data_IF_103185537190
#
_entry.id   IF_103185537190
#
_cell.length_a   1.000
_cell.length_b   1.000
_cell.length_c   1.000
_cell.angle_alpha   90.00
_cell.angle_beta   90.00
_cell.angle_gamma   90.00
#
_symmetry.space_group_name_H-M   'P 1'
#
loop_
_entity.id
_entity.type
_entity.pdbx_description
1 polymer ?
#
# COMPACT_ATOMS: atom_id res chain seq x y z
N UNK A 1 -7.90 -8.49 -0.61
CA UNK A 1 -7.84 -9.26 0.50
C UNK A 1 -7.35 -8.12 1.29
N UNK A 2 -7.16 -7.54 2.87
CA UNK A 2 -7.52 -7.17 3.70
C UNK A 2 -6.33 -6.78 4.31
N UNK A 3 -5.58 -5.82 4.60
CA UNK A 3 -4.20 -5.33 5.09
C UNK A 3 -4.45 -4.90 6.73
N UNK A 4 -3.69 -5.12 7.14
CA UNK A 4 -3.19 -4.35 8.99
C UNK A 4 -1.95 -5.14 9.82
N UNK A 5 -1.66 -4.21 10.55
CA UNK A 5 -0.28 -4.08 11.57
C UNK A 5 -1.01 -4.40 13.16
N UNK A 6 -1.99 -4.98 13.25
CA UNK A 6 -2.42 -4.80 14.21
C UNK A 6 -3.92 -6.09 14.56
N UNK A 7 -3.07 -7.27 15.40
CA UNK A 7 -3.91 -8.28 15.59
C UNK A 7 -3.96 -8.94 17.16
N UNK A 8 -5.45 -8.56 17.77
CA UNK A 8 -5.41 -8.34 19.12
C UNK A 8 -5.96 -9.79 19.20
N UNK A 9 -5.25 -10.43 20.25
CA UNK A 9 -5.91 -12.30 21.10
C UNK A 9 -6.95 -12.05 21.10
N UNK A 10 -7.41 -10.78 21.71
CA UNK A 10 -8.95 -10.86 22.38
C UNK A 10 -9.78 -10.86 21.46
N UNK A 11 -9.75 -10.89 19.96
CA UNK A 11 -10.73 -10.65 18.62
C UNK A 11 -11.09 -12.03 18.82
N UNK A 12 -12.33 -12.56 18.66
CA UNK A 12 -13.10 -13.51 18.49
C UNK A 12 -13.34 -14.06 16.80
N UNK A 13 -11.93 -14.15 15.43
CA UNK A 13 -12.41 -14.09 14.49
C UNK A 13 -13.44 -15.20 14.16
N UNK A 14 -13.85 -16.34 15.36
CA UNK A 14 -14.89 -17.41 14.62
C UNK A 14 -16.33 -16.77 14.93
N UNK A 15 -16.63 -15.91 15.61
CA UNK A 15 -17.84 -15.12 15.21
C UNK A 15 -17.94 -13.71 14.65
N UNK A 16 -18.85 -14.57 13.78
CA UNK A 16 -19.84 -13.19 12.94
C UNK A 16 -20.98 -12.28 13.47
N UNK A 17 -20.29 -11.48 13.70
CA UNK A 17 -20.88 -9.61 14.06
C UNK A 17 -21.55 -9.18 12.62
N UNK A 18 -22.74 -8.24 13.33
CA UNK A 18 -23.09 -7.78 11.83
C UNK A 18 -22.14 -6.31 11.54
N UNK A 19 -22.25 -6.24 10.07
CA UNK A 19 -22.04 -5.19 9.64
C UNK A 19 -22.79 -4.23 8.81
N UNK A 20 -22.43 -2.78 9.84
CA UNK A 20 -22.91 -1.58 9.48
C UNK A 20 -22.06 -0.45 7.99
N UNK A 21 -22.61 0.21 7.41
CA UNK A 21 -21.67 1.61 6.79
C UNK A 21 -23.06 2.82 7.04
N UNK A 22 -22.15 3.85 7.90
CA UNK A 22 -23.00 5.27 7.81
C UNK A 22 -23.23 5.27 6.34
N UNK A 23 -22.52 5.38 5.61
CA UNK A 23 -22.49 6.07 4.14
C UNK A 23 -23.32 5.25 3.66
N UNK A 24 -24.34 4.42 3.99
CA UNK A 24 -24.89 3.61 3.02
C UNK A 24 -26.44 4.57 2.26
N UNK A 25 -26.89 5.00 2.60
CA UNK A 25 -27.62 6.50 2.21
C UNK A 25 -27.49 7.77 1.43
N UNK A 26 -25.87 7.63 1.26
CA UNK A 26 -25.43 8.81 0.58
C UNK A 26 -25.76 10.10 2.01
N UNK A 27 -25.77 9.98 3.02
CA UNK A 27 -26.11 10.76 3.98
C UNK A 27 -25.33 12.23 4.07
N UNK A 28 -24.01 11.85 4.28
CA UNK A 28 -22.63 13.13 3.83
C UNK A 28 -21.54 12.19 3.66
N UNK A 29 -20.84 12.83 3.16
CA UNK A 29 -18.88 12.71 3.19
C UNK A 29 -18.51 12.22 4.59
N UNK A 30 -19.01 12.90 5.57
CA UNK A 30 -18.75 12.52 6.91
C UNK A 30 -19.34 11.50 7.97
N UNK A 31 -20.56 10.79 7.08
CA UNK A 31 -20.72 9.82 7.29
C UNK A 31 -20.48 8.18 6.20
N UNK A 32 -19.95 8.76 5.34
CA UNK A 32 -19.20 7.73 4.35
C UNK A 32 -17.87 7.65 5.26
N UNK A 33 -17.20 8.59 5.85
CA UNK A 33 -15.64 8.33 6.74
C UNK A 33 -15.65 8.20 7.96
N UNK A 34 -16.79 7.37 8.52
CA UNK A 34 -16.84 8.00 9.85
C UNK A 34 -16.54 8.75 10.89
N UNK A 35 -16.71 9.92 10.14
CA UNK A 35 -16.55 11.27 11.31
C UNK A 35 -17.35 11.65 11.62
N UNK A 36 -16.99 12.81 12.96
CA UNK A 36 -18.39 13.51 13.62
C UNK A 36 -19.70 13.30 13.94
N UNK A 37 -19.69 12.10 14.40
CA UNK A 37 -20.77 11.82 15.42
C UNK A 37 -21.69 10.94 14.53
N UNK A 38 -21.18 10.98 12.91
CA UNK A 38 -21.88 10.18 12.07
C UNK A 38 -22.27 8.66 12.79
N UNK A 39 -21.50 8.03 13.68
CA UNK A 39 -21.66 7.22 14.24
C UNK A 39 -23.45 6.90 14.84
N UNK A 40 -23.92 8.21 15.14
CA UNK A 40 -24.73 8.69 17.01
C UNK A 40 -25.91 7.98 15.60
N UNK A 41 -25.78 8.43 14.26
CA UNK A 41 -27.30 8.23 13.75
C UNK A 41 -27.19 6.44 13.16
N UNK A 42 -26.26 5.72 13.59
CA UNK A 42 -26.45 4.30 13.05
C UNK A 42 -25.40 3.26 14.33
N UNK A 43 -26.27 2.49 15.23
CA UNK A 43 -25.48 1.65 16.48
C UNK A 43 -25.03 0.91 15.88
N UNK A 44 -23.72 1.42 16.34
CA UNK A 44 -21.72 0.63 16.01
C UNK A 44 -21.73 -0.71 16.49
N UNK A 45 -22.07 -0.31 17.99
CA UNK A 45 -21.69 -0.66 19.11
C UNK A 45 -22.04 -2.55 18.94
N UNK A 46 -20.74 -2.86 19.37
CA UNK A 46 -20.83 -4.58 18.84
C UNK A 46 -20.43 -4.94 17.78
N UNK A 47 -20.52 -4.06 16.45
CA UNK A 47 -20.68 -4.71 15.25
C UNK A 47 -19.60 -4.17 14.42
N UNK A 48 -19.14 -4.61 13.39
CA UNK A 48 -18.24 -4.23 12.40
C UNK A 48 -18.50 -3.28 11.50
N UNK A 49 -17.74 -1.87 11.92
CA UNK A 49 -18.16 -0.91 10.95
C UNK A 49 -17.84 -0.60 9.05
N UNK A 50 -17.47 -0.24 8.61
CA UNK A 50 -17.47 0.06 7.21
C UNK A 50 -16.70 1.68 7.34
N UNK A 51 -15.78 1.90 6.79
CA UNK A 51 -15.71 3.08 6.54
C UNK A 51 -14.84 3.58 5.15
N UNK A 52 -14.79 4.66 4.58
CA UNK A 52 -14.27 5.20 3.22
C UNK A 52 -12.66 5.69 4.64
N UNK A 53 -11.49 5.79 3.71
CA UNK A 53 -10.76 6.74 3.31
C UNK A 53 -10.97 8.27 3.42
N UNK A 54 -9.74 9.07 3.72
CA UNK A 54 -10.08 10.65 3.54
C UNK A 54 -10.47 11.70 5.30
N UNK A 55 -9.91 12.72 4.32
CA UNK A 55 -10.00 13.58 6.03
C UNK A 55 -9.07 13.86 7.07
N UNK A 56 -9.70 12.75 7.76
CA UNK A 56 -8.31 12.64 9.09
C UNK A 56 -7.31 11.26 8.95
N UNK A 57 -6.57 11.26 10.30
CA UNK A 57 -5.69 9.72 9.96
C UNK A 57 -6.42 8.41 10.37
N UNK A 58 -6.40 7.33 9.47
CA UNK A 58 -6.98 6.22 9.72
C UNK A 58 -7.04 5.90 10.93
N UNK A 59 -6.07 6.03 11.74
CA UNK A 59 -5.76 5.66 13.55
C UNK A 59 -6.93 6.58 14.30
N UNK A 60 -7.29 7.96 13.63
CA UNK A 60 -8.47 8.47 14.28
C UNK A 60 -9.60 8.10 14.20
N UNK A 61 -9.51 8.15 12.96
CA UNK A 61 -11.12 7.13 12.41
C UNK A 61 -11.20 5.80 13.45
N UNK A 62 -10.48 5.12 13.36
CA UNK A 62 -10.27 3.99 14.35
C UNK A 62 -10.40 4.17 15.78
N UNK A 63 -10.46 5.64 16.34
CA UNK A 63 -10.49 5.89 17.90
C UNK A 63 -12.01 6.01 17.65
N UNK A 64 -12.57 6.62 16.77
CA UNK A 64 -13.51 7.51 16.72
C UNK A 64 -15.04 6.24 16.82
N UNK A 65 -14.59 5.00 16.05
CA UNK A 65 -15.42 3.76 15.97
C UNK A 65 -15.00 2.48 17.14
N UNK A 66 -13.83 2.45 17.82
CA UNK A 66 -13.83 2.46 19.10
C UNK A 66 -14.56 3.22 19.87
N UNK A 67 -14.72 4.23 20.39
CA UNK A 67 -15.46 4.84 21.35
C UNK A 67 -16.68 4.91 21.24
N UNK A 68 -17.15 4.48 20.15
CA UNK A 68 -19.07 3.81 19.82
C UNK A 68 -19.03 2.65 20.36
N UNK A 69 -17.94 1.89 20.77
CA UNK A 69 -18.15 0.64 21.14
C UNK A 69 -18.28 -0.29 20.14
N UNK A 70 -17.68 -0.07 18.82
CA UNK A 70 -17.83 -0.96 17.75
C UNK A 70 -16.94 -2.10 18.30
N UNK A 71 -16.92 -3.27 17.65
CA UNK A 71 -16.22 -4.46 17.77
C UNK A 71 -14.77 -4.34 16.32
N UNK A 72 -15.01 -3.80 15.74
CA UNK A 72 -14.03 -3.57 14.60
C UNK A 72 -14.25 -2.80 13.55
N UNK A 73 -13.73 -2.45 12.62
CA UNK A 73 -13.78 -1.57 11.09
C UNK A 73 -13.15 -2.26 10.23
N UNK A 74 -13.89 -2.08 9.12
CA UNK A 74 -13.52 -2.31 8.07
C UNK A 74 -13.12 -0.73 7.14
N UNK A 75 -11.44 -0.78 6.86
CA UNK A 75 -11.51 0.52 5.87
C UNK A 75 -10.98 0.40 4.78
N UNK A 76 -12.09 0.99 3.79
CA UNK A 76 -12.23 1.20 1.73
C UNK A 76 -11.84 2.04 1.85
N UNK A 77 -10.56 1.99 1.10
CA UNK A 77 -9.82 2.50 0.00
C UNK A 77 -10.34 3.90 -0.88
N UNK A 78 -9.59 4.95 -1.72
CA UNK A 78 -10.28 5.75 -2.63
C UNK A 78 -9.73 4.58 -3.90
N UNK A 79 -10.04 4.98 -4.84
CA UNK A 79 -9.70 4.91 -5.99
C UNK A 79 -8.61 4.50 -6.76
N UNK A 80 -7.67 5.54 -5.96
CA UNK A 80 -6.22 5.54 -5.99
C UNK A 80 -5.23 5.26 -4.95
N UNK A 81 -5.76 4.50 -3.65
CA UNK A 81 -5.10 4.29 -2.45
C UNK A 81 -4.89 2.98 -2.83
N UNK A 82 -3.73 2.47 -1.83
CA UNK A 82 -3.57 0.73 -1.77
C UNK A 82 -3.43 0.54 -0.49
N UNK A 83 -3.84 -0.42 -0.05
CA UNK A 83 -4.07 -1.09 1.33
C UNK A 83 -3.04 -1.33 2.07
N UNK A 84 -2.91 -0.77 3.22
CA UNK A 84 -1.44 -1.09 3.87
C UNK A 84 -1.75 -1.59 5.11
N UNK A 85 -0.38 -2.01 5.48
CA UNK A 85 -0.77 -2.62 7.24
C UNK A 85 -0.14 -0.80 8.17
N UNK A 86 -1.50 -0.84 8.87
CA UNK A 86 -1.22 0.19 10.16
C UNK A 86 -1.38 -0.42 11.20
N UNK A 87 -1.11 0.02 12.82
CA UNK A 87 -1.41 -0.65 13.48
C UNK A 87 -2.87 0.68 14.27
N UNK A 88 -3.37 -0.05 14.79
CA UNK A 88 -5.24 0.53 15.40
C UNK A 88 -5.49 0.14 16.96
N UNK A 89 -6.40 0.67 17.17
CA UNK A 89 -6.63 1.12 18.68
C UNK A 89 -7.77 -0.33 18.74
N UNK A 90 -8.56 -0.88 17.39
CA UNK A 90 -9.34 -1.84 17.19
C UNK A 90 -8.97 -2.82 16.00
N UNK A 91 -9.74 -4.14 16.07
CA UNK A 91 -9.70 -4.69 15.20
C UNK A 91 -9.62 -4.03 13.38
N UNK A 92 -9.08 -4.18 12.64
CA UNK A 92 -8.90 -3.57 11.43
C UNK A 92 -8.65 -4.09 10.65
N UNK A 93 -9.41 -4.17 8.99
CA UNK A 93 -8.89 -4.49 7.80
C UNK A 93 -9.04 -3.62 6.85
N UNK A 94 -8.26 -3.00 6.40
CA UNK A 94 -8.03 -2.16 5.28
C UNK A 94 -8.12 -3.30 3.83
N UNK A 95 -9.21 -2.59 2.93
CA UNK A 95 -9.19 -3.06 2.14
C UNK A 95 -9.38 -2.35 0.68
N UNK A 96 -8.80 -2.47 -0.61
CA UNK A 96 -8.79 -2.08 -2.02
C UNK A 96 -10.03 -1.70 -1.97
N UNK A 97 -10.18 -0.53 -2.68
CA UNK A 97 -11.61 0.30 -3.37
C UNK A 97 -12.62 -0.18 -3.95
N UNK A 98 -11.97 -1.64 -4.97
CA UNK A 98 -12.23 -2.62 -5.54
C UNK A 98 -13.20 -3.76 -4.52
N UNK A 99 -12.36 -3.96 -3.69
CA UNK A 99 -13.03 -5.02 -2.29
C UNK A 99 -14.37 -4.68 -1.27
N UNK A 100 -13.91 -3.08 -1.40
CA UNK A 100 -14.99 -2.08 -0.53
C UNK A 100 -16.07 -1.67 -1.32
N UNK A 101 -15.83 -1.72 -2.75
CA UNK A 101 -17.27 -1.18 -3.21
C UNK A 101 -18.03 -2.87 -3.13
N UNK A 102 -17.64 -4.00 -3.21
CA UNK A 102 -17.96 -5.30 -3.10
C UNK A 102 -19.03 -5.37 -1.86
N UNK A 103 -18.27 -5.05 -0.92
CA UNK A 103 -18.42 -5.27 0.59
C UNK A 103 -20.08 -4.16 1.04
N UNK A 104 -19.47 -2.90 0.26
CA UNK A 104 -21.19 -1.76 0.26
C UNK A 104 -22.30 -2.57 -0.61
N UNK A 105 -21.89 -2.95 -1.94
CA UNK A 105 -22.93 -3.25 -2.64
C UNK A 105 -23.33 -4.59 -2.00
N UNK A 106 -22.81 -5.88 -1.25
CA UNK A 106 -23.47 -6.64 -0.16
C UNK A 106 -24.04 -5.98 0.94
N UNK A 107 -23.73 -4.46 1.29
CA UNK A 107 -24.88 -4.30 2.36
C UNK A 107 -26.13 -3.86 1.66
N UNK A 108 -26.01 -3.05 0.69
CA UNK A 108 -27.22 -2.52 0.04
C UNK A 108 -28.24 -3.75 -0.60
N UNK A 109 -27.91 -4.80 -0.96
CA UNK A 109 -28.62 -6.34 -1.41
C UNK A 109 -29.45 -6.14 -0.11
N UNK A 110 -29.15 -6.48 1.02
CA UNK A 110 -29.44 -7.21 1.87
C UNK A 110 -30.75 -5.74 2.93
N UNK A 111 -31.72 -5.46 1.81
CA UNK A 111 -32.90 -4.30 2.46
C UNK A 111 -33.53 -4.52 4.13
N UNK A 112 -33.13 -5.85 4.21
CA UNK A 112 -34.32 -5.82 5.33
C UNK A 112 -33.72 -7.04 6.78
N UNK A 113 -31.92 -6.92 6.18
CA UNK A 113 -31.20 -7.50 7.30
C UNK A 113 -29.97 -7.08 7.34
N UNK A 114 -29.51 -7.02 8.36
CA UNK A 114 -28.21 -6.57 8.41
C UNK A 114 -27.17 -7.77 8.30
N UNK A 115 -25.97 -7.84 7.14
CA UNK A 115 -25.12 -8.85 7.02
C UNK A 115 -24.41 -8.78 7.99
N UNK A 116 -24.08 -9.76 7.91
CA UNK A 116 -22.70 -10.53 9.25
C UNK A 116 -21.35 -10.87 8.35
N UNK A 117 -20.65 -10.08 9.23
CA UNK A 117 -19.12 -10.59 9.08
C UNK A 117 -18.22 -10.58 9.57
N UNK A 118 -16.98 -11.10 9.51
CA UNK A 118 -16.13 -10.90 10.89
C UNK A 118 -14.31 -10.95 10.38
N UNK A 119 -13.46 -10.38 10.76
CA UNK A 119 -11.86 -10.51 9.92
C UNK A 119 -11.23 -11.18 10.98
N UNK A 120 -10.54 -11.86 9.76
CA UNK A 120 -10.06 -13.25 9.93
C UNK A 120 -8.22 -12.85 9.70
N UNK A 121 -7.98 -12.66 11.06
CA UNK A 121 -5.97 -12.73 10.78
C UNK A 121 -5.20 -14.07 10.41
N UNK A 122 -4.95 -13.84 9.10
CA UNK A 122 -3.81 -14.76 8.65
C UNK A 122 -1.98 -14.71 8.77
N UNK A 123 -1.67 -13.58 9.86
CA UNK A 123 -0.69 -13.08 9.83
C UNK A 123 0.34 -12.61 8.59
N UNK A 124 1.27 -12.85 8.64
CA UNK A 124 1.81 -12.13 7.59
C UNK A 124 1.55 -13.14 6.35
N UNK A 125 1.60 -12.94 5.21
CA UNK A 125 1.41 -13.80 4.00
C UNK A 125 2.42 -13.53 3.19
N UNK A 126 2.91 -14.78 2.49
CA UNK A 126 4.22 -14.96 1.63
C UNK A 126 3.63 -15.66 0.26
N UNK A 127 4.27 -15.39 -0.74
CA UNK A 127 4.03 -15.74 -1.72
C UNK A 127 2.85 -15.14 -2.72
N UNK A 128 2.45 -14.04 -2.43
CA UNK A 128 1.30 -13.28 -3.15
C UNK A 128 1.57 -12.73 -4.75
N UNK A 129 0.58 -13.08 -5.33
CA UNK A 129 0.31 -12.94 -6.52
C UNK A 129 -0.16 -12.55 -7.41
N UNK A 130 -0.48 -11.66 -8.49
CA UNK A 130 0.92 -11.02 -8.85
C UNK A 130 2.02 -10.35 -8.04
N UNK A 131 3.14 -10.73 -8.35
CA UNK A 131 4.24 -9.85 -7.36
C UNK A 131 5.62 -9.86 -8.75
N UNK A 132 6.22 -8.55 -8.23
CA UNK A 132 5.67 -7.73 -8.24
C UNK A 132 4.69 -6.89 -8.79
N UNK A 133 3.59 -6.01 -8.52
CA UNK A 133 2.56 -4.84 -9.01
C UNK A 133 3.43 -3.59 -8.53
N UNK A 134 2.80 -2.89 -9.41
CA UNK A 134 3.19 -1.05 -9.45
C UNK A 134 1.65 -0.61 -8.51
N UNK A 135 1.90 -0.28 -7.33
CA UNK A 135 1.20 0.47 -6.42
C UNK A 135 0.28 1.66 -7.10
N UNK A 136 -0.60 1.69 -6.79
CA UNK A 136 -1.67 2.59 -7.20
C UNK A 136 -1.33 4.06 -6.74
N UNK A 137 -0.91 3.92 -5.73
CA UNK A 137 0.23 5.37 -5.64
C UNK A 137 1.16 5.86 -6.02
N UNK A 138 2.08 4.93 -6.61
CA UNK A 138 3.28 5.44 -7.41
C UNK A 138 2.91 6.31 -9.10
N UNK A 139 3.57 7.64 -8.76
CA UNK A 139 3.32 8.56 -9.91
C UNK A 139 4.08 8.15 -11.09
N UNK A 140 2.81 8.17 -12.17
CA UNK A 140 3.16 7.60 -12.90
C UNK A 140 3.75 8.45 -14.23
N UNK A 141 4.61 8.40 -15.69
CA UNK A 141 5.28 9.63 -16.39
C UNK A 141 4.02 9.52 -17.58
N UNK A 142 4.15 10.36 -18.50
CA UNK A 142 5.60 10.75 -18.80
C UNK A 142 5.81 12.56 -17.92
N UNK A 143 7.39 12.24 -18.52
CA UNK A 143 8.42 13.60 -17.72
C UNK A 143 7.72 14.84 -18.45
N UNK A 144 6.62 15.54 -17.76
CA UNK A 144 6.03 16.74 -18.21
C UNK A 144 7.38 17.97 -18.07
N UNK A 145 8.49 17.66 -17.41
CA UNK A 145 9.42 18.78 -17.82
C UNK A 145 10.80 18.66 -18.90
N UNK A 146 10.60 17.17 -19.30
CA UNK A 146 11.83 17.22 -20.66
C UNK A 146 11.06 15.95 -20.92
N UNK A 147 10.14 15.73 -22.12
CA UNK A 147 9.51 14.60 -22.81
C UNK A 147 10.28 13.88 -23.29
N UNK A 148 11.07 14.00 -23.83
CA UNK A 148 12.59 13.38 -24.57
C UNK A 148 13.07 12.06 -23.64
N UNK A 149 12.78 12.19 -22.30
CA UNK A 149 13.34 11.09 -21.50
C UNK A 149 12.34 10.67 -20.93
N UNK A 150 12.34 8.75 -20.52
CA UNK A 150 11.50 8.34 -20.16
C UNK A 150 11.45 8.38 -18.32
N UNK A 151 10.47 8.17 -18.07
CA UNK A 151 10.22 8.11 -16.19
C UNK A 151 8.93 7.44 -16.04
N UNK A 152 8.87 6.50 -14.75
CA UNK A 152 10.18 6.18 -13.64
C UNK A 152 11.60 5.68 -14.57
N UNK A 153 12.63 5.17 -13.86
CA UNK A 153 13.76 4.47 -14.52
C UNK A 153 13.48 3.10 -14.27
N UNK A 154 13.42 2.68 -12.87
CA UNK A 154 12.94 1.27 -12.37
C UNK A 154 11.95 1.65 -11.01
N UNK A 155 11.29 -0.01 -11.06
CA UNK A 155 10.33 -0.26 -9.95
C UNK A 155 11.57 -0.40 -8.34
N UNK A 156 11.01 -0.27 -7.41
CA UNK A 156 12.09 -1.24 -6.31
C UNK A 156 10.26 -1.61 -4.75
N UNK A 157 11.11 -2.03 -4.27
CA UNK A 157 9.86 -2.26 -2.81
C UNK A 157 9.50 -1.01 -2.13
N UNK A 158 8.57 -0.59 -1.96
CA UNK A 158 7.98 0.37 -1.70
C UNK A 158 6.64 0.17 -1.07
N UNK A 159 5.90 -0.98 -0.96
CA UNK A 159 4.73 -1.12 -0.01
C UNK A 159 4.75 -2.39 0.77
N UNK A 160 4.32 -1.70 2.37
CA UNK A 160 4.20 -2.25 3.52
C UNK A 160 5.50 -2.68 4.05
N UNK A 161 6.74 -1.67 4.16
CA UNK A 161 8.21 -1.87 4.11
C UNK A 161 7.94 -1.49 5.60
N UNK A 162 9.07 -2.70 6.18
CA UNK A 162 9.20 -2.19 7.76
C UNK A 162 10.82 -1.68 7.61
N UNK A 163 10.50 -0.46 8.60
CA UNK A 163 11.86 0.00 8.65
C UNK A 163 12.09 0.95 10.03
N UNK A 164 13.35 0.86 10.40
CA UNK A 164 13.87 2.07 11.64
C UNK A 164 12.77 2.98 12.24
N UNK A 165 12.47 3.49 13.07
CA UNK A 165 11.52 4.79 13.34
C UNK A 165 12.42 4.94 14.91
N UNK A 166 12.35 6.62 14.72
CA UNK A 166 13.26 6.94 16.12
C UNK A 166 12.38 6.96 17.32
N UNK A 167 10.87 6.45 17.12
CA UNK A 167 9.86 6.72 18.18
C UNK A 167 8.63 5.46 18.03
N UNK A 168 8.13 4.78 19.45
CA UNK A 168 6.87 4.61 19.01
C UNK A 168 5.67 5.14 18.02
N UNK A 169 5.37 3.84 17.15
CA UNK A 169 4.03 4.93 15.90
C UNK A 169 2.33 4.81 16.38
N UNK A 170 2.73 3.05 17.00
CA UNK A 170 1.15 2.74 16.81
C UNK A 170 0.13 3.74 18.03
N UNK A 171 -0.54 3.18 17.88
CA UNK A 171 -1.79 3.40 18.89
C UNK A 171 -1.59 2.48 19.97
N UNK A 172 -1.79 2.95 21.60
CA UNK A 172 -2.33 1.89 22.28
C UNK A 172 -3.64 0.65 22.16
N UNK A 173 -3.95 -0.54 22.03
CA UNK A 173 -2.79 -0.89 22.33
C UNK A 173 -2.03 -2.19 21.52
N UNK A 174 -1.46 -1.40 20.58
CA UNK A 174 -0.92 -2.01 19.14
C UNK A 174 0.57 -2.33 19.86
N UNK A 175 1.04 -3.62 19.15
CA UNK A 175 2.52 -3.75 19.39
C UNK A 175 3.33 -2.45 18.81
N UNK A 176 3.18 -1.95 18.03
CA UNK A 176 3.63 -0.51 17.30
C UNK A 176 3.67 0.45 18.22
N UNK A 177 3.06 0.65 19.67
CA UNK A 177 2.93 1.60 20.42
C UNK A 177 4.17 1.68 21.16
N UNK A 178 5.12 0.74 21.41
CA UNK A 178 6.06 0.21 21.73
C UNK A 178 7.67 -0.12 20.96
N UNK A 179 7.23 -0.37 19.64
CA UNK A 179 8.31 -0.83 19.01
C UNK A 179 8.61 0.60 17.94
N UNK A 180 10.62 0.33 18.66
CA UNK A 180 11.38 1.25 17.35
C UNK A 180 10.97 1.19 15.99
N UNK A 181 9.97 0.79 15.14
CA UNK A 181 10.12 -0.20 14.03
C UNK A 181 8.74 0.84 13.09
N UNK A 182 8.27 1.09 12.16
CA UNK A 182 7.31 1.56 11.84
C UNK A 182 7.34 0.45 10.01
N UNK A 183 6.00 0.33 9.64
CA UNK A 183 5.31 0.17 8.37
C UNK A 183 5.01 0.68 7.74
N UNK A 184 5.45 1.71 6.20
CA UNK A 184 5.36 2.16 5.43
C UNK A 184 4.96 1.84 4.02
N UNK A 185 4.45 2.61 3.12
CA UNK A 185 4.01 2.27 1.69
C UNK A 185 4.61 3.40 1.21
N UNK A 186 5.26 3.38 -0.11
CA UNK A 186 5.36 4.61 -0.66
C UNK A 186 6.93 5.00 -1.59
N UNK A 187 6.70 5.08 -2.49
CA UNK A 187 8.17 6.00 -3.72
C UNK A 187 9.46 6.12 -2.74
N UNK A 188 9.26 6.83 -1.51
CA UNK A 188 10.01 7.14 -0.08
C UNK A 188 10.86 5.49 -0.03
N UNK A 189 10.33 4.68 0.31
CA UNK A 189 10.34 3.21 0.62
C UNK A 189 11.05 2.66 -0.44
N UNK A 190 10.29 2.82 -2.01
CA UNK A 190 11.35 2.34 -2.99
C UNK A 190 12.93 2.52 -3.47
N UNK A 191 12.52 3.86 -3.15
CA UNK A 191 14.08 4.70 -3.39
C UNK A 191 15.28 4.70 -2.18
N UNK A 192 15.04 4.14 -1.24
CA UNK A 192 16.74 3.61 -0.78
C UNK A 192 16.82 2.14 -0.81
N UNK A 193 16.25 1.48 -1.36
CA UNK A 193 16.16 0.06 -1.69
C UNK A 193 17.03 0.34 -3.13
N UNK A 194 16.85 1.05 -3.76
CA UNK A 194 17.54 1.59 -5.05
C UNK A 194 18.30 2.12 -4.65
N UNK A 195 18.78 2.88 -3.70
CA UNK A 195 20.13 3.53 -3.33
C UNK A 195 20.97 2.34 -2.78
N UNK A 196 20.13 1.50 -2.34
CA UNK A 196 21.40 0.43 -1.44
C UNK A 196 22.01 -0.29 -2.50
N UNK A 197 21.14 -1.00 -3.60
CA UNK A 197 21.85 -1.50 -4.72
C UNK A 197 22.83 -0.32 -5.43
N UNK A 198 22.39 0.51 -5.76
CA UNK A 198 23.44 1.58 -6.50
C UNK A 198 25.12 1.55 -5.62
N UNK A 199 24.38 1.70 -4.03
CA UNK A 199 25.54 1.50 -3.53
C UNK A 199 26.68 0.23 -2.92
N UNK A 200 26.03 -0.92 -3.69
CA UNK A 200 26.49 -2.14 -3.78
C UNK A 200 27.18 -2.41 -4.95
N UNK A 201 26.86 -2.03 -5.64
CA UNK A 201 27.42 -2.00 -7.00
C UNK A 201 28.61 -1.01 -6.96
N UNK A 202 28.69 0.50 -6.20
CA UNK A 202 29.64 0.85 -6.48
C UNK A 202 30.60 0.64 -5.61
N UNK A 203 30.59 -0.50 -4.95
CA UNK A 203 31.24 -0.84 -3.94
C UNK A 203 31.93 -2.06 -4.29
N UNK A 204 30.93 -3.06 -5.46
CA UNK A 204 31.64 -3.84 -5.98
C UNK A 204 32.98 -3.09 -7.19
N UNK A 205 32.45 -1.87 -8.27
CA UNK A 205 32.88 -1.57 -9.07
C UNK A 205 33.25 0.16 -9.19
N UNK A 206 34.16 0.50 -7.69
CA UNK A 206 34.16 1.57 -7.63
C UNK A 206 34.72 2.78 -8.31
N UNK A 207 35.50 2.48 -9.51
CA UNK A 207 35.29 3.41 -11.31
C UNK A 207 34.36 3.67 -11.47
N UNK A 208 33.59 3.09 -11.63
CA UNK A 208 32.04 3.29 -12.43
C UNK A 208 31.57 4.46 -11.68
N UNK A 209 31.18 5.25 -12.99
CA UNK A 209 30.24 6.66 -12.73
C UNK A 209 28.97 6.55 -12.21
N UNK A 210 28.22 7.63 -11.69
CA UNK A 210 26.77 7.19 -11.96
C UNK A 210 25.78 7.06 -12.30
N UNK A 211 26.65 6.97 -14.07
CA UNK A 211 25.63 6.51 -15.43
C UNK A 211 26.15 5.55 -15.61
N UNK A 212 26.96 5.02 -15.11
CA UNK A 212 27.34 3.65 -15.02
C UNK A 212 26.33 2.60 -14.49
N UNK A 213 26.43 3.15 -13.01
CA UNK A 213 25.41 2.63 -12.28
C UNK A 213 24.02 2.82 -12.14
N UNK A 214 23.57 3.53 -12.93
CA UNK A 214 22.21 3.71 -13.39
C UNK A 214 21.92 3.16 -14.54
N UNK A 215 22.84 2.64 -15.32
CA UNK A 215 22.72 1.99 -16.62
C UNK A 215 22.66 0.82 -16.65
N UNK A 216 23.70 0.02 -15.21
CA UNK A 216 23.55 -1.49 -15.13
C UNK A 216 22.34 -1.27 -14.32
N UNK A 217 21.85 -0.68 -13.73
CA UNK A 217 20.58 -0.97 -12.70
C UNK A 217 19.08 -0.85 -13.87
N UNK A 218 19.41 0.14 -15.15
CA UNK A 218 17.79 -0.12 -15.53
C UNK A 218 17.70 -1.20 -16.83
N UNK A 219 18.87 -1.38 -16.95
CA UNK A 219 19.59 -2.51 -18.04
C UNK A 219 19.20 -4.26 -18.35
N UNK A 220 19.48 -4.33 -16.22
CA UNK A 220 19.19 -5.67 -15.50
C UNK A 220 17.73 -5.22 -15.40
N UNK A 221 17.18 -5.03 -15.44
CA UNK A 221 15.97 -4.46 -14.24
C UNK A 221 14.51 -5.84 -15.47
N UNK A 222 13.55 -6.03 -14.53
CA UNK A 222 13.01 -7.01 -15.18
C UNK A 222 11.54 -6.64 -15.14
N UNK A 223 10.82 -6.46 -16.53
CA UNK A 223 9.32 -6.38 -16.97
C UNK A 223 8.16 -7.34 -16.53
N UNK A 224 9.37 -8.50 -16.09
CA UNK A 224 8.22 -9.56 -15.50
C UNK A 224 8.30 -10.01 -14.00
N UNK A 225 7.06 -10.57 -13.60
CA UNK A 225 6.52 -11.12 -12.24
C UNK A 225 7.19 -12.11 -11.74
N UNK A 226 7.27 -12.79 -10.87
CA UNK A 226 7.50 -13.71 -10.25
C UNK A 226 7.08 -15.03 -11.24
N UNK A 227 6.08 -15.45 -11.57
CA UNK A 227 5.67 -16.21 -12.75
C UNK A 227 5.89 -16.22 -13.92
N UNK A 228 6.58 -15.03 -13.93
CA UNK A 228 7.01 -14.96 -16.05
C UNK A 228 6.02 -13.97 -16.33
N UNK A 229 5.07 -13.22 -15.70
CA UNK A 229 4.33 -12.71 -16.68
C UNK A 229 4.74 -11.28 -16.94
N UNK A 230 4.15 -10.24 -17.74
CA UNK A 230 4.29 -8.85 -17.22
C UNK A 230 3.84 -8.60 -16.15
N UNK A 231 4.49 -7.72 -15.30
CA UNK A 231 4.09 -6.71 -14.46
C UNK A 231 2.83 -6.06 -14.45
N UNK A 232 2.22 -5.86 -13.66
CA UNK A 232 0.83 -5.16 -13.83
C UNK A 232 0.46 -4.45 -13.07
N UNK A 233 -0.62 -2.93 -13.39
CA UNK A 233 -0.66 -2.42 -12.15
C UNK A 233 -2.06 -2.63 -11.93
N UNK A 234 -1.73 -2.11 -10.30
CA UNK A 234 -2.94 -2.50 -9.18
C UNK A 234 -4.06 -1.56 -9.10
N UNK A 235 -3.60 -0.46 -9.88
CA UNK A 235 -5.32 -0.11 -10.34
C UNK A 235 -5.99 -0.79 -11.15
N UNK A 236 -5.25 -0.73 -12.22
CA UNK A 236 -6.17 -1.49 -13.65
C UNK A 236 -6.29 -2.97 -13.72
N UNK A 237 -5.50 -3.72 -12.99
CA UNK A 237 -5.18 -5.10 -13.38
C UNK A 237 -4.75 -5.67 -14.95
N UNK A 238 -3.97 -4.75 -15.23
CA UNK A 238 -3.58 -4.71 -17.00
C UNK A 238 -2.35 -4.65 -16.59
N UNK A 239 -1.66 -5.42 -17.54
CA UNK A 239 -0.27 -5.39 -18.15
C UNK A 239 0.49 -3.49 -17.97
N UNK A 240 1.47 -3.26 -16.73
CA UNK A 240 1.82 -1.75 -16.41
C UNK A 240 3.15 -1.82 -17.76
N UNK A 241 2.44 -0.10 -18.52
CA UNK A 241 3.60 0.18 -19.43
C UNK A 241 4.62 0.91 -19.03
N UNK A 242 5.49 1.18 -19.96
CA UNK A 242 6.64 1.86 -19.39
C UNK A 242 6.80 3.67 -18.70
N UNK A 243 5.28 3.99 -18.75
CA UNK A 243 5.33 4.88 -17.70
C UNK A 243 5.45 4.99 -16.45
N UNK A 244 4.90 3.37 -16.35
CA UNK A 244 4.42 2.98 -14.49
C UNK A 244 5.60 2.60 -14.38
N UNK A 245 6.60 1.18 -15.25
CA UNK A 245 7.45 0.69 -14.65
C UNK A 245 8.89 1.10 -14.99
N UNK A 246 9.24 1.94 -15.74
CA UNK A 246 10.30 2.15 -16.45
C UNK A 246 10.88 1.07 -17.43
N UNK A 247 12.06 0.49 -16.85
CA UNK A 247 12.56 -0.83 -17.10
C UNK A 247 12.34 -2.02 -16.22
N UNK A 248 11.25 -1.70 -15.54
CA UNK A 248 10.79 -2.89 -14.82
C UNK A 248 11.25 -2.59 -12.64
N UNK A 249 11.56 -4.15 -12.44
CA UNK A 249 11.76 -4.50 -11.32
C UNK A 249 13.74 -4.73 -10.92
N UNK A 250 13.97 -4.04 -10.05
CA UNK A 250 15.71 -4.06 -10.09
C UNK A 250 15.71 -5.47 -9.67
N UNK A 251 16.81 -5.55 -10.65
CA UNK A 251 17.40 -7.36 -9.98
C UNK A 251 19.15 -7.18 -9.24
N UNK A 252 19.69 -7.23 -8.52
CA UNK A 252 20.90 -6.30 -7.78
C UNK A 252 21.66 -7.32 -8.18
N UNK A 253 21.65 -8.80 -8.32
CA UNK A 253 22.61 -10.27 -8.56
C UNK A 253 22.90 -9.53 -10.15
N UNK A 254 21.27 -9.12 -10.91
CA UNK A 254 21.80 -9.09 -12.83
C UNK A 254 22.95 -7.45 -12.55
N UNK A 255 22.41 -6.67 -12.02
CA UNK A 255 22.82 -5.49 -12.24
C UNK A 255 24.51 -5.48 -12.00
N UNK A 256 24.88 -6.17 -10.79
CA UNK A 256 26.44 -6.44 -10.91
C UNK A 256 27.36 -6.48 -12.00
N UNK A 257 27.03 -7.48 -13.17
CA UNK A 257 27.62 -7.60 -13.92
C UNK A 257 26.55 -7.60 -14.94
N UNK A 258 26.34 -6.48 -15.75
CA UNK A 258 25.15 -6.22 -16.83
C UNK A 258 25.53 -6.56 -17.99
N UNK A 259 26.63 -6.92 -18.25
CA UNK A 259 28.02 -6.97 -19.76
C UNK A 259 28.29 -5.18 -20.62
N UNK A 260 27.11 -5.09 -20.88
CA UNK A 260 26.96 -3.63 -21.72
C UNK A 260 25.95 -2.47 -20.65
N UNK A 261 26.85 -1.49 -20.78
CA UNK A 261 26.64 -0.26 -20.33
C UNK A 261 26.31 1.21 -21.31
N UNK A 262 25.29 2.07 -20.86
CA UNK A 262 25.13 3.21 -21.88
C UNK A 262 25.71 4.17 -20.78
N UNK A 263 26.83 5.05 -21.19
CA UNK A 263 27.91 6.11 -20.91
C UNK A 263 26.96 7.46 -21.04
N UNK A 264 27.57 8.38 -20.11
CA UNK A 264 27.36 9.51 -20.29
C UNK A 264 27.92 10.37 -19.56
N UNK A 265 28.63 11.03 -20.00
CA UNK A 265 29.66 12.20 -19.01
C UNK A 265 28.60 13.44 -18.42
N UNK A 266 29.35 14.28 -17.82
CA UNK A 266 28.48 15.28 -17.10
C UNK A 266 28.24 16.89 -18.32
N UNK A 267 28.68 16.50 -19.38
CA UNK A 267 28.86 17.64 -20.49
C UNK A 267 27.88 17.11 -21.27
N UNK A 268 26.99 15.88 -21.64
CA UNK A 268 26.51 15.20 -22.42
C UNK A 268 24.72 15.90 -21.62
N UNK A 269 24.87 16.35 -20.26
CA UNK A 269 23.92 16.95 -19.67
C UNK A 269 23.67 18.25 -19.94
N UNK A 270 24.51 19.26 -20.41
CA UNK A 270 24.45 20.35 -20.51
C UNK A 270 24.44 21.27 -21.80
N UNK A 271 25.14 20.02 -22.80
CA UNK A 271 24.94 20.52 -24.48
C UNK A 271 26.94 21.00 -24.76
#
# INVERSE_FOLDING_TARGET
MGETAYQPKTFNSSKLLPLVYPGINGDSDDAEQCIRDSLEYIDGKGKIVLCAVETIKDVDKGRQVYREGAAGMILMDDSRGDPHAEGHVLPVSYVSFVDGEKIKSCIRSMKDSTPNATIVFKGTQFGYRPSPMVATISSRGPNFLNGGILKPDVLAPGVNILGAWPRAVGPNPSELAIATFNIKTGTSMAAPHASGIAALIKNKHPSWSPAYIRSAIITSATSLDLDGNPIVDENTGSPADIFDIGAGQVRPWAAMDPGLIYDLDAGDYIG
#
